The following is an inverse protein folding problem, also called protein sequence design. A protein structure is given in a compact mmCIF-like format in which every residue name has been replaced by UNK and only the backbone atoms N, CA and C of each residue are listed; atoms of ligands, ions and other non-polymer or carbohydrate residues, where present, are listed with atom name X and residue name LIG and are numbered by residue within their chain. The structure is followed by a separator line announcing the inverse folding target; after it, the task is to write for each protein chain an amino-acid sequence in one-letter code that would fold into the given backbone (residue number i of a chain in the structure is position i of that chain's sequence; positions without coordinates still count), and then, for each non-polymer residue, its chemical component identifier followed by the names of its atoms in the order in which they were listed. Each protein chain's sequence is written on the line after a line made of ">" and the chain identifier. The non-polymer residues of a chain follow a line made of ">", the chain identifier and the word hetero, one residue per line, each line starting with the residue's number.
data_IF_906736098423
#
_entry.id   IF_906736098423
#
_cell.length_a   1.000
_cell.length_b   1.000
_cell.length_c   1.000
_cell.angle_alpha   90.00
_cell.angle_beta   90.00
_cell.angle_gamma   90.00
#
_symmetry.space_group_name_H-M   'P 1'
#
loop_
_entity.id
_entity.type
_entity.pdbx_description
1 polymer ?
#
# COMPACT_ATOMS: atom_id res chain seq x y z
N UNK A 1 -14.50 2.24 -16.73
CA UNK A 1 -13.01 1.04 -15.86
C UNK A 1 -13.18 1.44 -14.48
N UNK A 2 -13.39 -0.39 -13.95
CA UNK A 2 -13.20 -0.32 -12.54
C UNK A 2 -11.99 0.71 -11.65
N UNK A 3 -12.67 1.62 -10.94
CA UNK A 3 -11.65 2.26 -10.20
C UNK A 3 -10.58 1.13 -9.16
N UNK A 4 -10.83 0.67 -8.75
CA UNK A 4 -9.86 -0.52 -8.42
C UNK A 4 -8.80 -0.97 -9.36
N UNK A 5 -9.02 -1.27 -10.24
CA UNK A 5 -8.30 -1.64 -11.49
C UNK A 5 -7.14 -0.23 -12.07
N UNK A 6 -8.02 0.70 -11.81
CA UNK A 6 -7.15 2.17 -12.47
C UNK A 6 -6.39 1.92 -11.22
N UNK A 7 -6.62 2.42 -9.91
CA UNK A 7 -5.81 2.41 -8.51
C UNK A 7 -4.46 1.88 -9.53
N UNK A 8 -4.76 0.27 -9.49
CA UNK A 8 -3.63 -0.56 -9.48
C UNK A 8 -2.82 -0.39 -10.53
N UNK A 9 -3.23 0.12 -11.66
CA UNK A 9 -2.42 0.10 -12.68
C UNK A 9 -1.61 1.71 -12.80
N UNK A 10 -2.27 2.84 -12.03
CA UNK A 10 -1.63 4.12 -11.28
C UNK A 10 -0.41 3.84 -10.41
N UNK A 11 -0.57 2.47 -9.46
CA UNK A 11 0.54 2.63 -8.84
C UNK A 11 1.15 1.11 -9.49
N UNK A 12 1.53 0.72 -10.60
CA UNK A 12 1.99 -0.32 -11.60
C UNK A 12 3.34 0.60 -12.13
N UNK A 13 2.68 1.59 -12.44
CA UNK A 13 3.26 2.62 -13.61
C UNK A 13 3.68 3.60 -12.99
N UNK A 14 3.46 4.03 -11.39
CA UNK A 14 4.62 4.38 -10.18
C UNK A 14 5.79 4.11 -9.70
N UNK A 15 5.28 2.46 -9.71
CA UNK A 15 6.86 1.56 -9.62
C UNK A 15 7.02 1.65 -10.67
N UNK A 16 7.06 1.25 -11.70
CA UNK A 16 7.94 1.00 -12.64
C UNK A 16 8.82 2.67 -12.99
N UNK A 17 8.27 3.76 -12.45
CA UNK A 17 8.88 5.30 -12.94
C UNK A 17 9.75 4.94 -11.99
N UNK A 18 9.62 4.65 -10.66
CA UNK A 18 10.47 4.54 -8.98
C UNK A 18 12.21 3.71 -9.49
N UNK A 19 11.35 2.67 -10.14
CA UNK A 19 12.67 1.64 -10.93
C UNK A 19 13.42 2.31 -12.10
N UNK A 20 13.01 3.24 -13.11
CA UNK A 20 13.34 3.69 -13.71
C UNK A 20 14.35 5.15 -13.39
N UNK A 21 14.02 5.58 -12.16
CA UNK A 21 14.93 6.38 -11.36
C UNK A 21 16.00 5.81 -10.79
N UNK A 22 15.83 4.27 -10.67
CA UNK A 22 17.00 3.72 -9.71
C UNK A 22 16.82 3.13 -8.28
N UNK A 23 15.50 3.50 -7.77
CA UNK A 23 14.91 3.16 -6.83
C UNK A 23 14.99 1.49 -6.77
N UNK A 24 15.46 0.58 -5.86
CA UNK A 24 15.55 -0.64 -5.75
C UNK A 24 13.93 -1.27 -5.16
N UNK A 25 13.37 -1.94 -5.78
CA UNK A 25 11.87 -2.27 -5.19
C UNK A 25 12.40 -3.69 -3.93
N UNK A 26 13.55 -4.16 -3.77
CA UNK A 26 13.77 -4.94 -2.66
C UNK A 26 14.05 -4.10 -1.51
N UNK A 27 14.13 -3.09 -1.34
CA UNK A 27 14.11 -1.98 0.08
C UNK A 27 12.62 -1.70 0.20
N UNK A 28 11.64 -2.06 0.45
CA UNK A 28 10.47 -2.17 0.42
C UNK A 28 10.44 -0.16 1.01
N UNK A 29 10.50 -0.13 2.25
CA UNK A 29 10.91 1.29 3.24
C UNK A 29 11.30 2.15 1.76
N UNK A 30 12.75 2.22 1.89
CA UNK A 30 13.34 3.36 0.87
C UNK A 30 12.68 3.54 -0.30
N UNK A 31 11.97 2.14 -1.07
CA UNK A 31 11.08 2.74 -2.08
C UNK A 31 10.01 3.21 -1.60
N UNK A 32 9.33 3.24 -0.68
CA UNK A 32 8.00 4.21 -0.72
C UNK A 32 8.76 5.63 0.13
N UNK A 33 10.03 5.73 0.73
CA UNK A 33 10.45 6.68 1.10
C UNK A 33 10.64 7.81 -0.03
N UNK A 34 11.22 7.01 -0.91
CA UNK A 34 11.86 7.82 -2.55
C UNK A 34 10.85 8.24 -3.12
N UNK A 35 9.17 7.50 -3.09
CA UNK A 35 8.53 8.41 -4.18
C UNK A 35 7.41 8.96 -3.25
N UNK A 36 7.49 9.28 -1.78
CA UNK A 36 6.94 10.46 -0.93
C UNK A 36 7.82 11.34 -1.02
N UNK A 37 9.36 11.64 -0.80
CA UNK A 37 10.41 12.35 -1.22
C UNK A 37 9.78 13.42 -2.44
N UNK A 38 9.71 12.20 -3.49
CA UNK A 38 9.70 12.87 -5.19
C UNK A 38 8.14 14.12 -4.61
N UNK A 39 7.41 13.80 -4.54
CA UNK A 39 6.45 14.58 -3.76
C UNK A 39 6.17 15.72 -2.91
N UNK A 40 7.88 16.04 -2.72
CA UNK A 40 8.23 17.11 -1.50
C UNK A 40 7.22 16.85 0.41
N UNK A 41 7.13 15.26 0.01
CA UNK A 41 6.17 15.01 1.48
C UNK A 41 7.43 14.62 1.80
N UNK A 42 7.90 14.93 3.65
CA UNK A 42 8.29 13.94 4.43
C UNK A 42 7.93 13.13 5.19
N UNK A 43 8.67 12.59 5.93
CA UNK A 43 8.44 10.85 6.00
C UNK A 43 8.87 10.82 7.67
N UNK A 44 8.16 10.43 8.53
CA UNK A 44 8.46 10.46 9.77
C UNK A 44 7.79 9.00 10.70
N UNK A 45 8.47 8.61 11.46
CA UNK A 45 8.46 7.22 12.30
C UNK A 45 7.94 7.96 13.63
N UNK A 46 6.85 7.44 13.95
CA UNK A 46 6.15 7.93 15.83
C UNK A 46 5.89 6.61 16.24
N UNK A 47 5.66 6.61 17.59
CA UNK A 47 5.65 5.48 18.54
C UNK A 47 4.54 4.70 18.18
N UNK A 48 4.61 3.43 18.66
CA UNK A 48 2.72 2.70 18.00
C UNK A 48 2.08 3.39 19.27
N UNK A 49 0.56 3.75 18.83
CA UNK A 49 -0.14 4.14 19.50
C UNK A 49 -0.12 5.53 19.88
N UNK A 50 1.13 6.41 19.22
CA UNK A 50 1.10 7.69 19.45
C UNK A 50 -0.10 8.54 19.35
N UNK A 51 -0.46 8.95 20.28
CA UNK A 51 -1.70 10.20 19.79
C UNK A 51 -1.71 10.85 18.51
N UNK A 52 -0.42 11.74 18.30
CA UNK A 52 -0.87 11.72 16.92
C UNK A 52 -1.32 11.20 15.56
N UNK A 53 -1.38 9.96 15.66
CA UNK A 53 -2.12 9.02 15.21
C UNK A 53 -3.49 8.70 14.61
N UNK A 54 -4.05 9.74 15.92
CA UNK A 54 -5.54 9.73 16.49
C UNK A 54 -6.00 7.76 16.28
N UNK A 55 -5.50 6.59 16.73
CA UNK A 55 -6.05 5.60 16.67
C UNK A 55 -5.75 4.91 15.02
N UNK A 56 -5.06 5.35 14.27
CA UNK A 56 -4.71 4.80 13.31
C UNK A 56 -3.67 4.32 13.14
N UNK A 57 -2.49 3.47 12.21
CA UNK A 57 -1.08 3.09 12.10
C UNK A 57 -0.44 4.22 10.97
N UNK A 58 -1.22 5.13 10.27
CA UNK A 58 -0.48 6.24 9.64
C UNK A 58 -1.34 7.00 9.22
N UNK A 59 -1.34 8.48 9.13
CA UNK A 59 -1.45 9.56 8.69
C UNK A 59 -1.04 10.40 7.70
N UNK A 60 -2.19 11.03 6.59
CA UNK A 60 -0.55 12.29 6.05
C UNK A 60 -1.57 13.72 6.62
N UNK A 61 -0.96 14.52 6.62
CA UNK A 61 -0.66 15.69 7.08
C UNK A 61 -0.75 16.76 6.18
N UNK A 62 -1.44 16.54 5.19
CA UNK A 62 -1.89 17.50 3.64
C UNK A 62 -1.09 18.92 3.91
N UNK A 63 -1.20 19.63 4.96
CA UNK A 63 -1.11 20.84 5.39
C UNK A 63 0.59 21.26 5.37
N UNK A 64 0.87 19.97 6.16
CA UNK A 64 2.80 20.31 6.53
C UNK A 64 3.39 19.63 5.67
N UNK A 65 2.80 19.27 4.27
CA UNK A 65 3.47 18.05 3.52
C UNK A 65 3.99 16.69 4.45
N UNK A 66 3.80 15.73 5.36
CA UNK A 66 4.29 15.49 6.38
C UNK A 66 3.32 14.01 5.98
N UNK A 67 3.96 13.00 5.84
CA UNK A 67 3.33 11.20 6.44
C UNK A 67 3.81 10.53 7.68
N UNK A 68 3.40 10.51 8.57
CA UNK A 68 3.63 9.91 9.77
C UNK A 68 3.05 8.47 9.76
N UNK A 69 4.14 7.56 10.05
CA UNK A 69 3.54 6.11 9.64
C UNK A 69 4.25 5.60 11.31
N UNK A 70 3.41 4.30 11.97
CA UNK A 70 4.21 3.54 13.15
C UNK A 70 4.93 3.11 12.73
N UNK A 71 6.30 3.51 13.60
CA UNK A 71 7.34 2.67 13.87
C UNK A 71 7.62 1.46 14.45
N UNK A 72 6.31 0.07 13.98
CA UNK A 72 6.44 -1.23 14.34
C UNK A 72 6.26 -2.01 13.25
N UNK A 73 6.46 -3.27 13.08
CA UNK A 73 6.07 -4.14 12.23
C UNK A 73 7.76 -4.08 11.01
N UNK A 74 7.54 -4.97 10.01
CA UNK A 74 9.22 -5.33 9.25
C UNK A 74 8.84 -3.86 8.44
N UNK A 75 10.44 -4.10 7.47
CA UNK A 75 10.35 -2.67 6.89
C UNK A 75 8.99 -2.86 5.38
N UNK A 76 8.77 -4.17 5.29
CA UNK A 76 7.40 -4.16 4.34
C UNK A 76 6.34 -3.52 4.80
N UNK A 77 6.07 -3.44 6.19
CA UNK A 77 5.11 -2.89 6.79
C UNK A 77 4.71 -1.39 6.96
N UNK A 78 6.15 -1.17 7.51
CA UNK A 78 5.90 0.34 7.46
C UNK A 78 5.95 0.85 6.15
N UNK A 79 6.71 0.19 4.64
CA UNK A 79 6.78 0.71 3.68
C UNK A 79 4.85 0.71 2.63
N UNK A 80 3.98 -0.11 3.50
CA UNK A 80 2.83 -0.46 2.72
C UNK A 80 1.91 0.94 3.59
N UNK A 81 2.26 1.50 4.97
CA UNK A 81 1.78 2.27 5.81
C UNK A 81 1.81 4.01 4.88
N UNK A 82 3.16 3.62 4.30
CA UNK A 82 4.00 4.80 3.52
C UNK A 82 2.75 5.09 1.80
N UNK A 83 3.07 4.22 1.49
CA UNK A 83 1.99 3.94 0.38
C UNK A 83 1.03 4.08 0.16
N UNK A 84 0.11 3.52 1.28
CA UNK A 84 -1.69 4.24 1.13
C UNK A 84 -1.42 5.24 1.26
N UNK A 85 -0.92 6.45 2.04
CA UNK A 85 -0.93 7.37 2.60
C UNK A 85 -0.46 8.25 1.18
N UNK A 86 0.43 7.41 0.19
CA UNK A 86 1.06 8.31 -0.98
C UNK A 86 -0.41 7.68 -2.21
N UNK A 87 -1.26 6.52 -1.81
CA UNK A 87 -2.84 6.64 -2.16
C UNK A 87 -3.45 7.59 -2.46
N UNK A 88 -3.30 8.06 -1.21
CA UNK A 88 -4.69 9.24 -0.59
C UNK A 88 -4.32 10.53 -1.68
N UNK A 89 -2.67 10.92 -1.63
CA UNK A 89 -2.08 12.11 -2.20
C UNK A 89 -2.42 11.95 -3.96
N UNK A 90 -2.13 10.89 -4.62
CA UNK A 90 -2.22 10.22 -5.81
C UNK A 90 -3.68 10.45 -6.60
N UNK A 91 -4.36 9.78 -5.89
CA UNK A 91 -6.22 9.48 -6.53
C UNK A 91 -6.51 11.34 -5.48
N UNK A 92 -6.22 11.62 -5.56
CA UNK A 92 -7.03 12.86 -4.73
C UNK A 92 -7.69 12.75 -3.83
N UNK A 93 -7.83 12.21 -2.73
CA UNK A 93 -8.54 12.40 -1.65
C UNK A 93 -7.99 13.48 -0.38
N UNK A 94 -7.28 14.34 -0.68
CA UNK A 94 -6.64 14.93 0.46
C UNK A 94 -6.95 15.66 1.38
N UNK A 95 -8.73 15.71 0.99
CA UNK A 95 -9.63 17.28 1.25
C UNK A 95 -10.09 17.03 2.72
N UNK A 96 -9.95 15.55 3.02
CA UNK A 96 -10.16 15.39 4.56
C UNK A 96 -9.03 14.86 5.64
N UNK A 97 -8.85 15.28 6.75
CA UNK A 97 -8.12 14.04 7.22
C UNK A 97 -8.10 12.57 7.37
N UNK A 98 -7.91 11.76 6.73
CA UNK A 98 -9.02 10.43 6.62
C UNK A 98 -7.77 9.55 8.07
N UNK A 99 -8.22 9.99 9.12
CA UNK A 99 -7.85 8.78 10.30
C UNK A 99 -8.35 7.17 10.16
N UNK A 100 -7.92 6.06 9.54
CA UNK A 100 -7.70 5.11 9.56
C UNK A 100 -8.01 3.93 10.58
N UNK A 101 -8.88 3.09 10.77
CA UNK A 101 -8.44 1.90 12.12
C UNK A 101 -8.12 0.82 11.43
N UNK A 102 -8.51 0.32 10.53
CA UNK A 102 -7.77 -0.97 9.57
C UNK A 102 -7.27 -1.02 8.76
N UNK A 103 -5.95 -1.06 8.42
CA UNK A 103 -5.35 -1.54 7.21
C UNK A 103 -4.83 -2.64 6.79
N UNK A 104 -4.98 -3.24 6.27
CA UNK A 104 -4.57 -4.71 5.70
C UNK A 104 -3.79 -4.90 4.18
N UNK A 105 -2.77 -5.09 4.44
CA UNK A 105 -1.82 -5.52 3.11
C UNK A 105 -2.23 -6.92 2.42
N UNK A 106 -2.68 -7.72 2.87
CA UNK A 106 -3.22 -9.15 2.35
C UNK A 106 -4.60 -8.92 2.01
N UNK A 107 -5.36 -8.19 1.86
CA UNK A 107 -6.62 -7.52 1.65
C UNK A 107 -7.16 -8.43 0.09
N UNK A 108 -7.95 -9.49 -0.28
CA UNK A 108 -8.71 -9.85 -1.43
C UNK A 108 -9.27 -8.74 -2.23
N UNK A 109 -9.57 -8.60 -3.67
CA UNK A 109 -10.58 -8.48 -4.40
C UNK A 109 -11.46 -8.26 -3.89
N UNK A 110 -12.32 -9.88 -3.63
CA UNK A 110 -13.11 -10.36 -3.52
C UNK A 110 -13.32 -10.22 -2.07
N UNK A 111 -13.97 -9.02 -1.81
CA UNK A 111 -15.14 -8.57 -0.98
C UNK A 111 -16.33 -8.92 -1.54
N UNK A 112 -17.25 -10.11 -2.43
CA UNK A 112 -17.54 -10.01 -3.31
C UNK A 112 -18.78 -10.35 -2.32
N UNK A 113 -20.24 -9.91 -2.66
CA UNK A 113 -21.36 -10.24 -1.92
C UNK A 113 -21.90 -11.89 -2.26
N UNK A 114 -21.58 -13.00 -1.99
CA UNK A 114 -22.33 -13.98 -2.21
C UNK A 114 -23.10 -14.52 -0.49
N UNK A 115 -24.30 -13.73 -0.12
CA UNK A 115 -24.33 -13.90 0.99
C UNK A 115 -25.62 -13.20 1.23
N UNK A 116 -26.82 -14.19 0.53
CA UNK A 116 -28.30 -13.59 0.39
C UNK A 116 -28.79 -12.94 1.87
N UNK A 117 -27.91 -12.52 2.65
CA UNK A 117 -28.61 -12.15 4.25
C UNK A 117 -28.07 -11.17 5.02
N UNK A 118 -26.92 -10.58 4.55
CA UNK A 118 -26.36 -9.28 5.18
C UNK A 118 -25.62 -8.13 3.95
N UNK A 119 -26.21 -7.45 3.45
CA UNK A 119 -25.98 -6.47 2.90
C UNK A 119 -25.73 -5.42 3.75
N UNK A 120 -24.13 -5.65 4.13
CA UNK A 120 -23.05 -4.61 4.68
C UNK A 120 -22.85 -3.32 3.52
N UNK A 121 -23.48 -3.07 3.27
CA UNK A 121 -23.04 -1.62 2.55
C UNK A 121 -21.93 -1.12 3.16
N UNK A 122 -20.85 -1.33 2.26
CA UNK A 122 -19.68 -0.78 2.44
C UNK A 122 -19.50 1.02 2.35
N UNK A 123 -19.33 1.62 3.16
CA UNK A 123 -19.79 3.55 3.12
C UNK A 123 -18.28 3.75 1.94
N UNK A 124 -18.86 5.06 1.38
CA UNK A 124 -17.85 5.21 0.58
C UNK A 124 -16.34 5.48 1.00
N UNK A 125 -16.65 5.67 2.24
CA UNK A 125 -15.08 5.93 2.79
C UNK A 125 -14.17 4.77 2.72
N UNK A 126 -14.94 3.34 3.12
CA UNK A 126 -14.52 2.25 3.41
C UNK A 126 -14.30 1.44 2.12
N UNK A 127 -14.70 1.83 0.64
CA UNK A 127 -14.50 1.71 -0.26
C UNK A 127 -12.58 2.25 -0.87
N UNK A 128 -12.33 3.39 -0.23
CA UNK A 128 -11.66 4.27 -0.66
C UNK A 128 -10.32 4.10 0.13
N UNK A 129 -10.88 3.57 1.74
CA UNK A 129 -9.70 2.58 2.04
C UNK A 129 -9.39 1.11 1.63
N UNK A 130 -10.12 0.57 0.83
CA UNK A 130 -9.90 -0.89 0.42
C UNK A 130 -8.78 -1.08 -1.01
N UNK A 131 -9.30 0.67 -1.67
CA UNK A 131 -9.11 1.28 -2.92
C UNK A 131 -7.44 1.66 -2.85
N UNK A 132 -6.89 2.39 -1.17
CA UNK A 132 -5.61 2.33 -0.80
C UNK A 132 -4.56 1.60 -0.38
N UNK A 133 -5.39 0.36 0.26
CA UNK A 133 -4.57 -0.87 0.96
C UNK A 133 -4.26 -1.41 -0.89
N UNK A 134 -4.99 -2.00 -1.89
CA UNK A 134 -4.75 -2.10 -2.92
C UNK A 134 -3.42 -0.96 -4.14
N UNK A 135 -4.01 -0.08 -3.54
CA UNK A 135 -2.83 0.67 -4.34
C UNK A 135 -1.58 0.71 -3.59
N UNK A 136 -1.23 0.55 -2.50
CA UNK A 136 -0.20 0.52 -1.93
C UNK A 136 0.51 -0.73 -1.71
N UNK A 137 0.05 -1.91 -1.48
CA UNK A 137 0.12 -3.54 -2.63
C UNK A 137 0.86 -3.51 -3.53
N UNK A 138 -0.16 -3.01 -4.91
CA UNK A 138 0.21 -2.96 -6.28
C UNK A 138 1.64 -2.31 -6.46
N UNK A 139 1.60 -0.86 -5.61
CA UNK A 139 2.55 0.15 -5.65
C UNK A 139 4.05 -1.04 -5.10
N UNK A 140 4.07 -1.32 -4.14
CA UNK A 140 5.74 -1.93 -3.79
C UNK A 140 5.74 -2.99 -4.58
N UNK A 141 5.08 -3.74 -4.54
CA UNK A 141 4.59 -5.27 -5.07
C UNK A 141 3.67 -5.62 -6.28
N UNK A 142 4.29 -4.82 -7.76
CA UNK A 142 3.39 -5.18 -8.44
C UNK A 142 3.02 -6.38 -8.80
N UNK A 143 1.93 -7.17 -9.19
CA UNK A 143 1.68 -8.23 -9.77
C UNK A 143 2.28 -8.74 -11.40
N UNK A 144 2.78 -8.23 -11.86
CA UNK A 144 3.31 -8.28 -13.37
C UNK A 144 5.09 -8.39 -12.37
N UNK A 145 5.50 -7.78 -11.80
CA UNK A 145 6.88 -7.86 -10.88
C UNK A 145 6.78 -8.98 -10.44
N UNK A 146 5.77 -9.54 -9.59
CA UNK A 146 5.82 -10.55 -8.27
C UNK A 146 5.62 -12.19 -9.76
N UNK A 147 4.79 -11.41 -10.91
CA UNK A 147 4.76 -12.98 -12.00
C UNK A 147 5.69 -13.66 -12.32
N UNK A 148 6.80 -12.45 -12.74
CA UNK A 148 7.68 -12.37 -13.47
C UNK A 148 9.17 -12.83 -12.34
N UNK A 149 9.09 -12.73 -11.54
CA UNK A 149 9.97 -13.08 -10.05
C UNK A 149 9.81 -14.48 -10.40
N UNK A 150 8.35 -14.98 -9.89
CA UNK A 150 8.52 -16.33 -10.09
C UNK A 150 8.16 -17.42 -11.28
N UNK A 151 7.93 -16.58 -12.68
CA UNK A 151 7.71 -17.35 -13.30
C UNK A 151 9.18 -17.88 -14.24
N UNK A 152 9.10 -16.24 -14.61
CA UNK A 152 10.75 -16.23 -15.01
C UNK A 152 12.22 -16.18 -14.19
N UNK A 153 11.80 -16.10 -13.27
CA UNK A 153 12.90 -16.07 -12.34
C UNK A 153 13.23 -17.11 -11.20
N UNK A 154 12.64 -17.50 -11.26
CA UNK A 154 12.19 -19.00 -10.30
C UNK A 154 11.88 -19.06 -8.79
N UNK A 155 11.44 -17.58 -8.59
CA UNK A 155 11.95 -17.72 -7.10
C UNK A 155 10.39 -17.89 -6.31
N UNK A 156 10.22 -19.13 -5.41
CA UNK A 156 9.01 -19.10 -4.28
C UNK A 156 8.27 -18.04 -3.83
N UNK A 157 7.33 -17.96 -3.60
CA UNK A 157 6.35 -16.93 -2.67
C UNK A 157 7.15 -16.46 -1.00
N UNK A 158 7.47 -17.99 -0.98
CA UNK A 158 8.67 -17.81 0.21
C UNK A 158 9.39 -16.77 0.46
N UNK A 159 10.33 -17.50 -0.77
CA UNK A 159 12.05 -16.40 -1.05
C UNK A 159 11.56 -15.17 -1.60
N UNK A 160 10.56 -14.67 -2.76
CA UNK A 160 10.16 -13.47 -2.09
C UNK A 160 10.02 -12.72 -0.96
N UNK A 161 8.79 -13.22 -0.41
CA UNK A 161 8.53 -12.64 0.70
C UNK A 161 9.67 -12.54 1.84
N UNK A 162 10.48 -13.42 2.23
CA UNK A 162 11.86 -13.76 2.84
C UNK A 162 12.47 -12.19 2.18
N UNK A 163 12.82 -12.09 0.86
CA UNK A 163 13.80 -10.62 0.53
C UNK A 163 12.86 -9.97 0.92
N UNK A 164 11.88 -9.88 0.90
CA UNK A 164 11.21 -8.15 0.48
C UNK A 164 10.96 -7.48 2.72
N UNK A 165 11.13 -8.58 3.24
CA UNK A 165 10.45 -8.77 4.27
C UNK A 165 8.97 -8.33 4.50
N UNK A 166 8.50 -8.93 3.25
CA UNK A 166 6.80 -8.92 3.70
C UNK A 166 5.89 -10.14 4.01
N UNK A 167 5.09 -10.21 4.33
CA UNK A 167 4.13 -10.97 4.96
C UNK A 167 3.76 -12.15 3.85
N UNK A 168 3.89 -13.46 3.62
CA UNK A 168 4.08 -14.64 3.25
C UNK A 168 2.63 -14.34 2.01
N UNK A 169 1.06 -13.87 2.72
CA UNK A 169 -0.01 -13.70 2.23
C UNK A 169 -0.61 -12.34 1.28
N UNK A 170 0.92 -11.13 1.78
CA UNK A 170 1.02 -10.44 0.32
C UNK A 170 1.29 -11.00 -1.10
N UNK A 171 2.36 -11.71 -0.88
CA UNK A 171 3.04 -12.32 -1.85
C UNK A 171 2.00 -13.49 -2.13
N UNK A 172 1.79 -14.25 -1.86
CA UNK A 172 0.84 -14.94 -2.22
C UNK A 172 -0.58 -14.57 -3.05
N UNK A 173 -1.14 -13.09 -2.28
CA UNK A 173 -2.42 -12.72 -2.79
C UNK A 173 -2.27 -11.90 -3.85
N UNK A 174 -0.52 -11.61 -4.57
CA UNK A 174 -0.11 -10.77 -5.98
C UNK A 174 0.10 -11.87 -6.85
N UNK A 175 0.32 -13.06 -6.12
CA UNK A 175 0.49 -14.53 -7.49
C UNK A 175 -0.80 -14.82 -7.69
N UNK A 176 -1.91 -14.60 -7.02
CA UNK A 176 -3.38 -14.93 -7.14
C UNK A 176 -4.14 -13.97 -8.27
N UNK A 177 -3.84 -12.99 -7.75
CA UNK A 177 -4.82 -11.89 -8.27
C UNK A 177 -4.40 -11.66 -9.80
#
# INVERSE_FOLDING_TARGET
>A
MDSIESARQIASDLHLKAIGRGVSPWNSLKFAIAEADRRDYDVEAVAAGATVLNGSKATLIADEYLILHENSGTEFQKAFLIAHEIGHIELGDTKDNVSVEEIDPARTIEASPIGIDRVVDYSAQQRREVQMDLFAREFLLPRTWVKKLHVDDGLTATEIAEKLDAPYEVVAQQLLD
#
